data_IF_342315944274
#
_entry.id   IF_342315944274
#
_cell.length_a   1.000
_cell.length_b   1.000
_cell.length_c   1.000
_cell.angle_alpha   90.00
_cell.angle_beta   90.00
_cell.angle_gamma   90.00
#
_symmetry.space_group_name_H-M   'P 1'
#
loop_
_entity.id
_entity.type
_entity.pdbx_description
1 polymer ?
#
# COMPACT_ATOMS: atom_id res chain seq x y z
N UNK A 1 -7.79 37.90 -29.85
CA UNK A 1 -8.18 37.93 -29.02
C UNK A 1 -7.81 36.19 -28.54
N UNK A 2 -7.21 36.04 -27.84
CA UNK A 2 -6.59 34.55 -27.63
C UNK A 2 -7.54 34.30 -26.70
N UNK A 3 -8.37 32.86 -27.25
CA UNK A 3 -8.96 32.32 -26.75
C UNK A 3 -7.54 31.41 -25.65
N UNK A 4 -7.88 31.65 -24.42
CA UNK A 4 -7.00 30.78 -23.41
C UNK A 4 -7.59 29.20 -23.51
N UNK A 5 -6.98 28.53 -24.57
CA UNK A 5 -7.59 27.43 -24.02
C UNK A 5 -7.25 26.94 -22.44
N UNK A 6 -8.07 27.20 -21.67
CA UNK A 6 -8.20 26.03 -20.34
C UNK A 6 -8.89 25.15 -20.46
N UNK A 7 -8.58 24.67 -21.11
CA UNK A 7 -9.12 23.44 -22.17
C UNK A 7 -8.46 21.90 -20.82
N UNK A 8 -9.05 21.75 -19.73
CA UNK A 8 -8.91 19.96 -19.43
C UNK A 8 -7.51 19.80 -19.03
N UNK A 9 -6.75 20.56 -18.57
CA UNK A 9 -6.20 19.09 -17.24
C UNK A 9 -7.30 18.29 -16.44
N UNK A 10 -7.44 17.20 -17.41
CA UNK A 10 -8.21 16.08 -16.25
C UNK A 10 -7.38 15.31 -16.58
N UNK A 11 -7.30 15.46 -15.05
CA UNK A 11 -6.08 14.40 -14.89
C UNK A 11 -5.79 12.97 -15.51
N UNK A 12 -4.88 12.50 -16.42
CA UNK A 12 -5.45 11.37 -17.16
C UNK A 12 -4.37 10.50 -16.10
N UNK A 13 -5.48 9.88 -15.12
CA UNK A 13 -4.82 9.04 -14.27
C UNK A 13 -4.50 7.62 -15.08
N UNK A 14 -2.67 6.98 -14.61
CA UNK A 14 -2.28 6.21 -15.43
C UNK A 14 -2.65 4.91 -14.47
N UNK A 15 -2.39 3.72 -15.14
CA UNK A 15 -2.68 2.33 -14.34
C UNK A 15 -0.80 1.83 -14.27
N UNK A 16 -0.34 1.45 -13.30
CA UNK A 16 1.16 0.86 -13.27
C UNK A 16 0.90 -0.62 -12.51
N UNK A 17 1.44 -1.84 -13.50
CA UNK A 17 1.46 -2.79 -11.93
C UNK A 17 2.67 -2.95 -12.04
N UNK A 18 2.61 -3.52 -10.10
CA UNK A 18 4.41 -2.94 -9.46
C UNK A 18 4.30 -4.49 -9.30
N UNK A 19 3.88 -5.64 -9.41
CA UNK A 19 4.30 -7.26 -9.44
C UNK A 19 4.13 -7.28 -7.83
N UNK A 20 4.83 -8.39 -7.27
CA UNK A 20 4.47 -8.80 -6.08
C UNK A 20 5.93 -8.55 -5.13
N UNK A 21 5.94 -8.02 -4.10
CA UNK A 21 6.81 -8.13 -2.98
C UNK A 21 7.50 -6.96 -2.79
N UNK A 22 8.46 -6.09 -2.10
CA UNK A 22 8.73 -4.62 -1.90
C UNK A 22 9.34 -4.44 -2.74
N UNK A 23 10.87 -5.57 -3.28
CA UNK A 23 11.93 -5.19 -4.24
C UNK A 23 11.25 -5.01 -5.78
N UNK A 24 10.37 -5.60 -6.30
CA UNK A 24 9.51 -5.14 -7.78
C UNK A 24 8.65 -3.96 -7.39
N UNK A 25 8.26 -3.66 -5.88
CA UNK A 25 7.26 -2.69 -5.74
C UNK A 25 8.19 -1.35 -5.67
N UNK A 26 9.54 -1.25 -5.29
CA UNK A 26 10.18 -0.34 -5.59
C UNK A 26 10.74 -0.10 -6.64
N UNK A 27 11.14 -0.80 -7.87
CA UNK A 27 11.32 -0.89 -8.81
C UNK A 27 10.08 -0.45 -9.58
N UNK A 28 9.31 -0.66 -9.51
CA UNK A 28 7.92 -0.36 -10.44
C UNK A 28 7.62 0.79 -10.40
N UNK A 29 7.38 1.27 -8.97
CA UNK A 29 7.14 2.58 -8.28
C UNK A 29 8.35 3.72 -9.18
N UNK A 30 9.61 3.66 -8.41
CA UNK A 30 10.50 4.49 -9.19
C UNK A 30 10.09 4.48 -10.64
N UNK A 31 10.01 3.84 -11.78
CA UNK A 31 9.70 3.33 -12.86
C UNK A 31 9.04 4.57 -13.15
N UNK A 32 7.47 4.53 -12.82
CA UNK A 32 6.17 4.91 -13.06
C UNK A 32 6.29 6.62 -12.40
N UNK A 33 7.23 6.97 -11.91
CA UNK A 33 7.14 7.89 -11.41
C UNK A 33 8.24 8.86 -12.36
N UNK A 34 8.96 8.16 -12.73
CA UNK A 34 10.30 8.76 -13.76
C UNK A 34 9.48 8.88 -14.92
N UNK A 35 8.46 7.96 -15.13
CA UNK A 35 7.87 8.10 -16.64
C UNK A 35 6.79 8.96 -16.60
N UNK A 36 5.97 9.68 -15.65
CA UNK A 36 4.71 10.10 -15.48
C UNK A 36 5.26 11.36 -14.57
N UNK A 37 5.91 11.83 -13.85
CA UNK A 37 5.89 12.78 -12.57
C UNK A 37 5.04 13.15 -11.73
N UNK A 38 4.19 11.83 -11.30
CA UNK A 38 3.12 12.05 -10.78
C UNK A 38 3.06 12.87 -9.68
N UNK A 39 1.97 14.16 -9.25
CA UNK A 39 1.82 14.64 -7.61
C UNK A 39 1.18 13.47 -7.13
N UNK A 40 0.79 12.74 -7.38
CA UNK A 40 0.05 11.54 -6.19
C UNK A 40 0.14 10.24 -6.85
N UNK A 41 0.43 8.68 -5.91
CA UNK A 41 0.20 7.61 -6.08
C UNK A 41 -0.48 7.33 -5.27
N UNK A 42 -1.81 6.17 -5.86
CA UNK A 42 -2.70 5.70 -5.34
C UNK A 42 -2.48 4.22 -5.56
N UNK A 43 -1.84 3.59 -4.49
CA UNK A 43 -2.11 2.11 -4.52
C UNK A 43 -3.30 1.43 -4.05
N UNK A 44 -3.59 0.59 -4.93
CA UNK A 44 -4.20 -0.69 -4.72
C UNK A 44 -4.14 -1.89 -4.63
N UNK A 45 -4.56 -2.77 -3.58
CA UNK A 45 -4.04 -4.42 -3.61
C UNK A 45 -5.03 -5.42 -2.75
N UNK A 46 -4.68 -6.35 -3.03
CA UNK A 46 -5.19 -7.12 -1.71
C UNK A 46 -4.32 -6.98 -0.31
N UNK A 47 -5.17 -7.47 1.03
CA UNK A 47 -4.29 -7.71 2.44
C UNK A 47 -4.87 -8.78 3.17
N UNK A 48 -3.99 -9.76 4.01
CA UNK A 48 -4.72 -10.02 4.88
C UNK A 48 -5.57 -9.07 5.83
N UNK A 49 -6.49 -9.97 6.43
CA UNK A 49 -6.61 -9.01 8.22
C UNK A 49 -6.21 -9.95 8.90
N UNK A 50 -5.81 -8.81 9.97
CA UNK A 50 -5.73 -9.57 11.44
C UNK A 50 -6.70 -9.49 12.50
N UNK A 51 -7.36 -8.57 12.18
CA UNK A 51 -8.85 -8.61 12.95
C UNK A 51 -9.89 -9.14 11.59
N UNK A 52 -10.48 -9.87 12.21
CA UNK A 52 -11.48 -10.77 11.74
C UNK A 52 -12.92 -9.19 11.32
N UNK A 53 -13.05 -8.00 12.14
CA UNK A 53 -14.01 -7.34 12.33
C UNK A 53 -13.68 -6.21 10.79
N UNK A 54 -12.31 -6.05 10.36
CA UNK A 54 -11.83 -5.54 9.22
C UNK A 54 -12.32 -6.11 8.04
N UNK A 55 -12.96 -5.31 7.05
CA UNK A 55 -13.38 -6.46 5.47
C UNK A 55 -13.67 -5.37 4.77
N UNK A 56 -13.74 -5.56 3.13
CA UNK A 56 -14.41 -4.81 2.59
C UNK A 56 -12.96 -4.28 1.91
N UNK A 57 -13.08 -2.86 1.27
CA UNK A 57 -12.41 -1.67 1.19
C UNK A 57 -11.95 -0.97 1.60
N UNK A 58 -10.84 -0.91 2.18
CA UNK A 58 -10.13 -0.27 3.55
C UNK A 58 -8.70 1.02 3.14
N UNK A 59 -8.89 2.46 3.76
CA UNK A 59 -7.63 2.60 3.49
C UNK A 59 -6.91 2.79 4.56
N UNK A 60 -5.41 2.75 4.35
CA UNK A 60 -4.58 2.61 5.28
C UNK A 60 -4.05 4.07 5.18
N UNK A 61 -3.35 3.92 6.63
CA UNK A 61 -3.24 5.61 7.08
C UNK A 61 -1.71 5.83 7.65
N UNK A 62 -1.23 4.19 8.09
CA UNK A 62 -0.01 3.77 8.98
C UNK A 62 1.08 2.54 8.12
N UNK A 63 2.15 2.73 7.91
CA UNK A 63 2.73 1.57 7.16
C UNK A 63 3.71 1.11 8.05
N UNK A 64 4.01 -0.41 7.80
CA UNK A 64 5.11 -0.56 8.62
C UNK A 64 5.87 -1.52 7.72
N UNK A 65 7.44 -2.42 7.86
CA UNK A 65 8.03 -2.84 7.34
C UNK A 65 8.58 -4.00 8.46
N UNK A 66 7.32 -5.19 8.34
CA UNK A 66 7.24 -6.05 9.55
C UNK A 66 7.70 -6.92 9.75
N UNK A 67 8.61 -7.52 8.38
CA UNK A 67 9.55 -8.32 8.38
C UNK A 67 10.99 -7.78 8.34
N UNK A 68 11.31 -6.63 9.11
CA UNK A 68 12.69 -5.65 9.39
C UNK A 68 12.88 -6.24 10.56
N UNK A 69 13.41 -6.95 11.01
CA UNK A 69 14.10 -7.75 11.97
C UNK A 69 16.25 -7.74 12.59
N UNK A 70 16.12 -6.32 12.77
CA UNK A 70 17.57 -6.48 13.63
C UNK A 70 17.81 -6.32 14.96
N UNK A 71 16.91 -6.88 15.76
CA UNK A 71 16.69 -7.03 17.44
C UNK A 71 17.57 -7.58 17.63
N UNK A 72 18.59 -8.44 16.97
CA UNK A 72 20.42 -9.27 17.91
C UNK A 72 20.91 -7.60 17.97
N UNK A 73 20.86 -6.51 17.22
CA UNK A 73 21.73 -5.76 16.90
C UNK A 73 21.42 -4.36 18.08
N UNK A 74 19.84 -4.49 18.95
CA UNK A 74 19.30 -3.76 19.36
C UNK A 74 18.18 -2.65 19.27
N UNK A 75 17.60 -2.89 17.87
CA UNK A 75 16.58 -2.32 17.15
C UNK A 75 15.37 -3.12 17.19
N UNK A 76 14.62 -2.07 17.02
CA UNK A 76 12.65 -2.89 17.23
C UNK A 76 12.69 -3.37 16.22
N UNK A 77 11.92 -4.60 16.21
CA UNK A 77 10.89 -4.93 15.28
C UNK A 77 10.01 -4.14 14.04
N UNK A 78 10.86 -3.67 13.04
CA UNK A 78 9.84 -2.85 11.97
C UNK A 78 10.88 -1.54 12.15
N UNK A 79 11.82 -1.43 12.39
CA UNK A 79 12.81 -0.22 12.47
C UNK A 79 14.10 -1.01 11.22
N UNK A 80 14.51 0.33 10.30
CA UNK A 80 15.57 0.22 9.91
C UNK A 80 16.52 0.28 10.68
N UNK A 81 17.92 -0.23 10.73
CA UNK A 81 18.71 0.24 11.44
C UNK A 81 19.06 1.37 11.19
N UNK A 82 19.66 2.55 11.71
CA UNK A 82 19.94 4.04 12.05
C UNK A 82 18.92 4.76 10.59
N UNK A 83 17.62 4.36 10.98
CA UNK A 83 16.56 5.68 10.27
C UNK A 83 16.12 5.54 11.80
N UNK A 84 15.30 6.98 12.08
CA UNK A 84 14.54 6.82 13.42
C UNK A 84 12.69 6.77 13.58
N UNK A 85 12.89 6.34 11.98
CA UNK A 85 10.92 6.38 11.73
C UNK A 85 11.34 5.06 11.33
N UNK A 86 10.34 4.37 12.43
CA UNK A 86 9.40 2.92 12.19
C UNK A 86 8.52 2.53 11.61
N UNK A 87 7.73 3.56 11.58
CA UNK A 87 6.24 4.03 10.64
C UNK A 87 6.51 4.69 9.71
N UNK A 88 5.51 4.89 8.22
CA UNK A 88 5.27 5.91 7.33
C UNK A 88 3.88 6.65 7.08
N UNK A 89 3.83 7.59 7.55
CA UNK A 89 2.50 8.51 7.15
C UNK A 89 2.25 9.49 6.08
N UNK A 90 1.22 9.39 6.00
CA UNK A 90 0.66 10.78 4.98
C UNK A 90 -0.53 11.54 5.73
N UNK A 91 -0.99 11.24 7.05
CA UNK A 91 -1.91 12.18 7.61
C UNK A 91 -3.42 12.30 7.42
N UNK A 92 -3.32 10.88 7.05
CA UNK A 92 -4.67 10.34 6.66
C UNK A 92 -5.28 9.12 7.73
N UNK A 93 -6.46 8.97 8.24
CA UNK A 93 -7.11 8.19 8.71
C UNK A 93 -7.34 6.69 7.97
N UNK A 94 -7.45 5.96 8.75
CA UNK A 94 -7.65 4.13 7.85
C UNK A 94 -7.34 3.27 9.24
N UNK A 95 -6.84 2.20 8.57
CA UNK A 95 -5.95 1.19 9.29
C UNK A 95 -4.55 0.85 9.42
N UNK A 96 -3.58 0.35 10.58
CA UNK A 96 -2.25 0.36 9.67
C UNK A 96 -2.25 -1.56 8.86
N UNK A 97 -0.78 -1.19 8.26
CA UNK A 97 -0.83 -2.20 6.90
C UNK A 97 0.76 -2.52 7.57
N UNK A 98 1.25 -3.63 7.75
CA UNK A 98 2.53 -4.50 8.24
C UNK A 98 3.23 -4.87 6.84
N UNK A 99 3.53 -4.65 6.03
CA UNK A 99 4.34 -5.18 4.40
C UNK A 99 5.45 -5.98 4.96
N UNK A 100 5.58 -7.01 4.45
CA UNK A 100 6.69 -8.22 4.09
C UNK A 100 6.60 -9.28 3.07
N UNK A 101 7.56 -9.66 2.90
CA UNK A 101 8.12 -10.30 1.70
C UNK A 101 7.50 -12.10 1.88
N UNK A 102 6.56 -11.79 2.98
CA UNK A 102 6.30 -13.61 3.19
C UNK A 102 4.77 -13.41 3.19
N UNK A 103 4.19 -14.34 2.38
CA UNK A 103 2.91 -14.44 2.45
C UNK A 103 2.27 -15.06 4.33
N UNK A 104 1.25 -14.53 5.11
CA UNK A 104 1.15 -14.88 6.38
C UNK A 104 -0.08 -15.57 6.19
N UNK A 105 0.61 -16.53 7.54
CA UNK A 105 -0.65 -17.67 7.71
C UNK A 105 -0.75 -17.68 9.07
N UNK A 106 0.59 -16.76 10.04
CA UNK A 106 0.19 -17.11 11.26
C UNK A 106 0.46 -15.60 11.76
N UNK A 107 -0.07 -15.07 12.68
CA UNK A 107 0.49 -13.52 13.31
C UNK A 107 1.62 -13.57 13.25
N UNK A 108 2.11 -11.85 12.71
CA UNK A 108 2.94 -11.87 12.87
C UNK A 108 3.61 -10.90 14.27
N UNK A 109 4.86 -10.95 14.72
CA UNK A 109 5.47 -10.75 15.90
C UNK A 109 5.38 -9.18 15.84
N UNK A 110 5.33 -8.06 14.68
CA UNK A 110 4.85 -6.55 14.91
C UNK A 110 3.46 -6.53 14.20
N UNK A 111 2.49 -6.17 15.36
CA UNK A 111 1.24 -5.42 15.23
C UNK A 111 0.72 -5.18 14.48
N UNK A 112 -0.19 -5.39 13.45
CA UNK A 112 -1.10 -4.13 12.44
C UNK A 112 -2.54 -4.57 12.60
N UNK A 113 -3.31 -3.95 12.06
CA UNK A 113 -4.29 -4.40 11.24
C UNK A 113 -4.42 -5.39 10.33
N UNK A 114 -3.67 -5.05 9.59
CA UNK A 114 -3.90 -5.85 8.10
C UNK A 114 -2.23 -6.28 7.85
N UNK A 115 -2.07 -7.04 6.41
CA UNK A 115 -0.97 -7.45 6.52
C UNK A 115 -1.01 -7.53 4.72
N UNK A 116 0.37 -7.22 3.78
CA UNK A 116 0.10 -7.02 2.59
C UNK A 116 2.00 -7.65 2.01
N UNK A 117 2.02 -7.05 0.69
CA UNK A 117 3.42 -7.73 0.60
C UNK A 117 4.49 -6.42 -0.19
N UNK A 118 3.57 -5.04 -0.27
CA UNK A 118 4.29 -3.93 -1.19
C UNK A 118 4.21 -2.93 -0.66
N UNK A 119 3.13 -1.80 0.12
CA UNK A 119 2.57 -1.13 0.72
C UNK A 119 3.67 -0.14 1.14
N UNK A 120 4.37 -0.46 2.50
CA UNK A 120 5.12 0.26 2.83
C UNK A 120 6.29 0.33 1.79
N UNK A 121 6.65 -0.50 0.64
CA UNK A 121 7.73 -0.14 -0.18
C UNK A 121 7.38 0.83 -0.77
N UNK A 122 6.68 0.95 -1.39
CA UNK A 122 5.73 2.25 -2.21
C UNK A 122 5.45 3.25 -1.59
N UNK A 123 5.17 3.70 -0.08
CA UNK A 123 5.02 4.52 0.67
C UNK A 123 6.34 5.18 0.93
N UNK A 124 7.32 4.02 1.40
CA UNK A 124 8.98 4.63 1.78
C UNK A 124 9.11 5.54 0.37
N UNK A 125 8.88 4.81 -1.13
CA UNK A 125 9.28 5.74 -2.20
C UNK A 125 8.49 6.78 -2.34
N UNK A 126 7.59 7.45 -2.04
CA UNK A 126 6.69 8.78 -1.93
C UNK A 126 7.27 9.93 -1.58
N UNK A 127 7.47 9.01 0.13
CA UNK A 127 7.93 10.05 0.97
C UNK A 127 9.28 10.25 0.87
N UNK A 128 10.37 9.68 0.08
CA UNK A 128 11.59 9.69 -0.06
C UNK A 128 11.63 11.06 -1.55
N UNK A 129 10.41 10.80 -2.08
CA UNK A 129 10.20 11.66 -3.33
C UNK A 129 9.67 12.57 -2.90
N UNK A 130 9.23 13.13 -2.01
CA UNK A 130 7.62 14.25 -1.46
C UNK A 130 6.41 13.81 -2.30
N UNK A 131 6.20 12.55 -2.68
CA UNK A 131 4.75 12.62 -3.51
C UNK A 131 3.56 12.52 -2.79
N UNK A 132 2.80 12.80 -2.88
CA UNK A 132 1.49 12.32 -2.04
C UNK A 132 0.81 10.92 -2.56
N UNK A 133 0.72 10.15 -0.94
CA UNK A 133 0.72 8.83 -0.99
C UNK A 133 -1.24 8.15 -0.63
N UNK A 134 -1.35 7.69 -1.17
CA UNK A 134 -3.09 7.03 -0.44
C UNK A 134 -2.62 5.47 -1.06
N UNK A 135 -3.17 4.35 0.15
CA UNK A 135 -3.47 3.31 0.07
C UNK A 135 -4.98 2.56 0.09
N UNK A 136 -5.26 1.61 -0.39
CA UNK A 136 -6.70 1.07 -0.28
C UNK A 136 -6.40 0.02 -0.59
N UNK A 137 -7.03 -0.72 0.05
CA UNK A 137 -6.50 -2.68 0.75
C UNK A 137 -7.67 -3.42 0.51
N UNK A 138 -8.03 -3.79 -0.21
CA UNK A 138 -9.20 -5.09 -0.18
C UNK A 138 -8.93 -5.97 0.21
N UNK A 139 -9.84 -6.54 1.62
CA UNK A 139 -9.39 -7.18 3.11
C UNK A 139 -9.60 -8.61 1.85
N UNK A 140 -8.81 -9.75 1.27
CA UNK A 140 -8.96 -11.05 0.39
C UNK A 140 -9.05 -12.67 1.70
N UNK A 141 -8.26 -11.93 2.54
CA UNK A 141 -8.12 -13.46 3.92
C UNK A 141 -8.14 -12.77 5.12
N UNK A 142 -8.04 -13.98 6.21
CA UNK A 142 -7.96 -13.30 7.62
C UNK A 142 -6.43 -13.77 7.85
N UNK A 143 -5.30 -13.72 7.19
CA UNK A 143 -3.90 -14.52 7.63
C UNK A 143 -3.70 -14.81 8.57
N UNK A 144 -4.27 -16.20 7.97
CA UNK A 144 -4.74 -17.85 8.44
C UNK A 144 -4.34 -18.84 7.88
N UNK A 145 -4.41 -20.19 8.27
CA UNK A 145 -3.92 -21.24 7.26
C UNK A 145 -5.15 -21.36 6.17
N UNK A 146 -6.13 -20.83 6.17
CA UNK A 146 -6.84 -20.52 4.91
C UNK A 146 -6.94 -19.78 4.04
N UNK A 147 -5.86 -18.46 4.77
CA UNK A 147 -5.61 -17.61 3.79
C UNK A 147 -5.11 -17.85 2.41
N UNK A 148 -5.17 -18.92 1.96
CA UNK A 148 -4.43 -18.99 0.55
C UNK A 148 -5.54 -19.14 -0.29
N UNK A 149 -6.84 -20.13 0.58
CA UNK A 149 -8.03 -20.11 -0.72
C UNK A 149 -8.74 -19.42 -0.82
N UNK A 150 -8.91 -18.41 0.37
CA UNK A 150 -10.05 -17.34 0.31
C UNK A 150 -9.01 -15.94 -0.72
N UNK A 151 -7.89 -16.10 -0.52
CA UNK A 151 -7.57 -15.33 -1.50
C UNK A 151 -7.53 -15.81 -3.10
N UNK A 152 -7.56 -16.55 -3.22
CA UNK A 152 -7.87 -16.87 -4.77
C UNK A 152 -9.46 -16.61 -5.21
N UNK A 153 -10.31 -17.05 -3.95
CA UNK A 153 -11.76 -17.10 -4.28
C UNK A 153 -12.18 -15.14 -4.27
N UNK A 154 -11.34 -14.09 -3.87
CA UNK A 154 -11.53 -13.08 -2.93
C UNK A 154 -10.85 -11.92 -3.95
N UNK A 155 -9.62 -12.16 -5.21
CA UNK A 155 -8.62 -11.12 -5.31
C UNK A 155 -9.60 -10.50 -6.87
N UNK A 156 -10.65 -11.10 -7.19
CA UNK A 156 -11.33 -10.29 -8.43
C UNK A 156 -12.38 -9.35 -7.63
N UNK A 157 -12.82 -9.66 -6.54
CA UNK A 157 -13.64 -8.65 -6.34
C UNK A 157 -13.47 -7.48 -5.66
N UNK A 158 -12.20 -7.08 -5.25
CA UNK A 158 -12.17 -5.84 -4.51
C UNK A 158 -11.31 -4.85 -6.21
N UNK A 159 -11.19 -5.66 -7.40
CA UNK A 159 -11.23 -4.66 -8.48
C UNK A 159 -12.36 -3.36 -8.75
N UNK A 160 -13.16 -4.61 -8.31
CA UNK A 160 -14.60 -3.66 -8.88
C UNK A 160 -15.31 -2.45 -7.87
N UNK A 161 -14.84 -2.63 -6.56
CA UNK A 161 -14.92 -1.97 -5.38
C UNK A 161 -13.90 -0.62 -5.56
N UNK A 162 -12.70 -0.82 -5.92
CA UNK A 162 -11.52 0.09 -6.27
C UNK A 162 -12.10 0.84 -7.44
N UNK A 163 -12.21 0.45 -8.64
CA UNK A 163 -12.64 1.68 -9.96
C UNK A 163 -13.87 2.72 -9.17
N UNK A 164 -14.79 1.48 -8.31
CA UNK A 164 -16.06 2.56 -8.16
C UNK A 164 -14.97 3.67 -6.56
N UNK A 165 -14.52 3.63 -6.04
CA UNK A 165 -13.39 4.13 -4.82
C UNK A 165 -12.99 5.43 -5.88
N UNK A 166 -12.50 4.86 -6.90
CA UNK A 166 -11.15 6.01 -7.66
C UNK A 166 -12.39 7.31 -8.33
N UNK A 167 -13.26 6.70 -8.62
CA UNK A 167 -14.30 7.58 -9.34
C UNK A 167 -15.06 8.45 -8.72
N UNK A 168 -14.77 8.23 -7.13
CA UNK A 168 -15.79 8.94 -5.81
C UNK A 168 -14.42 9.89 -5.55
N UNK A 169 -13.10 9.99 -5.90
CA UNK A 169 -11.76 10.71 -5.44
C UNK A 169 -12.22 11.86 -6.07
N UNK A 170 -12.23 12.69 -5.47
CA UNK A 170 -12.14 14.41 -6.29
C UNK A 170 -10.73 14.88 -6.56
N UNK A 171 -10.53 15.12 -7.44
CA UNK A 171 -8.90 15.79 -7.58
C UNK A 171 -8.83 16.74 -6.52
#
# INVERSE_FOLDING_TARGET
PSQSSAASDVYKRQIEYIGVGKVNAVFNALNAIKKHSPKQIINFGTAGSLDAKIKGLVEVSTFFQRDMDASPLGFKVGQTPFEEDIEITFGREGVTCGTGDMFVTTTPTLKTDIVDMEAFAIAKVCKLKNIDFRCFKFISDNADSEAKNDWVDNVSLGAKLFIEKIGSLKD
#
